data_IF_888492193231
#
_entry.id   IF_888492193231
#
_cell.length_a   1.000
_cell.length_b   1.000
_cell.length_c   1.000
_cell.angle_alpha   90.00
_cell.angle_beta   90.00
_cell.angle_gamma   90.00
#
_symmetry.space_group_name_H-M   'P 1'
#
loop_
_entity.id
_entity.type
_entity.pdbx_description
1 polymer ?
#
# COMPACT_ATOMS: atom_id res chain seq x y z
N UNK A 1 16.00 21.37 -9.55
CA UNK A 1 17.34 22.06 -8.84
C UNK A 1 18.37 20.94 -7.80
N UNK A 2 19.57 21.26 -8.34
CA UNK A 2 20.33 20.23 -7.43
C UNK A 2 20.24 20.67 -5.62
N UNK A 3 20.33 21.52 -5.31
CA UNK A 3 20.28 22.18 -4.35
C UNK A 3 19.00 22.16 -2.95
N UNK A 4 17.41 22.20 -4.51
CA UNK A 4 16.46 21.81 -3.94
C UNK A 4 16.09 20.45 -3.29
N UNK A 5 16.63 19.34 -3.45
CA UNK A 5 16.47 17.82 -3.30
C UNK A 5 17.58 17.28 -2.54
N UNK A 6 18.57 18.38 -2.17
CA UNK A 6 19.52 18.07 -0.88
C UNK A 6 19.26 18.79 0.23
N UNK A 7 18.20 19.54 0.01
CA UNK A 7 18.01 20.51 1.34
C UNK A 7 19.14 21.34 1.82
N UNK A 8 19.63 21.76 0.80
CA UNK A 8 20.84 22.77 1.07
C UNK A 8 20.02 24.08 1.64
N UNK A 9 21.62 24.33 2.68
CA UNK A 9 20.77 25.18 3.91
C UNK A 9 21.11 26.71 3.03
N UNK A 10 21.81 26.53 2.34
CA UNK A 10 22.01 28.17 1.75
C UNK A 10 20.82 28.56 0.70
N UNK A 11 20.20 27.66 0.21
CA UNK A 11 18.80 28.07 -0.43
C UNK A 11 17.59 27.97 0.56
N UNK A 12 17.58 27.05 1.46
CA UNK A 12 17.01 27.46 2.62
C UNK A 12 16.56 29.05 3.21
N UNK A 13 17.51 29.82 3.65
CA UNK A 13 17.98 30.83 3.96
C UNK A 13 17.47 32.19 2.89
N UNK A 14 16.87 31.40 1.72
CA UNK A 14 16.70 32.49 0.57
C UNK A 14 15.32 33.01 1.04
N UNK A 15 14.51 31.63 1.30
CA UNK A 15 12.95 31.85 1.85
C UNK A 15 12.72 32.85 2.33
N UNK A 16 12.80 33.24 3.75
CA UNK A 16 12.82 34.16 4.44
C UNK A 16 12.21 35.36 3.85
N UNK A 17 13.50 35.83 2.88
CA UNK A 17 13.39 37.13 2.43
C UNK A 17 12.14 37.80 1.71
N UNK A 18 11.01 36.15 1.53
CA UNK A 18 10.05 36.20 0.90
C UNK A 18 8.36 36.12 1.21
N UNK A 19 8.63 35.22 2.25
CA UNK A 19 7.57 35.21 3.17
C UNK A 19 7.74 35.19 4.41
N UNK A 20 6.78 35.31 5.55
CA UNK A 20 6.94 35.66 7.12
C UNK A 20 6.30 34.11 7.32
N UNK A 21 5.67 33.48 6.96
CA UNK A 21 5.10 31.85 7.23
C UNK A 21 5.23 30.89 6.01
N UNK A 22 5.78 29.76 6.83
CA UNK A 22 5.73 28.86 5.71
C UNK A 22 4.61 27.48 5.69
N UNK A 23 4.15 27.43 5.06
CA UNK A 23 2.49 26.62 4.85
C UNK A 23 3.01 25.16 4.16
N UNK A 24 3.06 24.17 5.04
CA UNK A 24 3.63 23.10 4.21
C UNK A 24 2.35 21.98 3.98
N UNK A 25 1.50 21.63 2.44
CA UNK A 25 0.63 21.10 2.43
C UNK A 25 0.87 20.07 0.76
N UNK A 26 2.14 19.72 1.02
CA UNK A 26 2.75 18.99 0.34
C UNK A 26 2.87 17.76 0.90
N UNK A 27 1.95 16.82 1.09
CA UNK A 27 1.95 15.55 1.88
C UNK A 27 2.70 14.17 1.01
N UNK A 28 2.35 14.11 -0.23
CA UNK A 28 3.05 13.61 -1.23
C UNK A 28 4.81 13.88 -1.57
N UNK A 29 5.58 14.32 -0.58
CA UNK A 29 7.06 14.96 -0.38
C UNK A 29 7.38 14.66 0.90
N UNK A 30 6.36 14.60 1.48
CA UNK A 30 6.79 14.82 3.34
C UNK A 30 7.97 13.85 3.45
N UNK A 31 7.88 12.69 3.15
CA UNK A 31 8.83 11.86 3.22
C UNK A 31 10.02 11.87 3.00
N UNK A 32 10.62 13.11 2.01
CA UNK A 32 11.92 13.89 1.94
C UNK A 32 12.11 14.96 2.17
N UNK A 33 13.18 14.79 3.11
CA UNK A 33 14.07 16.62 2.92
C UNK A 33 14.57 17.28 2.15
N UNK A 34 13.76 18.21 1.59
CA UNK A 34 13.98 19.11 0.97
C UNK A 34 13.66 20.41 1.05
N UNK A 35 14.87 21.30 0.44
CA UNK A 35 14.78 22.49 1.24
C UNK A 35 13.21 23.36 1.14
N UNK A 36 12.74 23.35 0.17
CA UNK A 36 11.58 23.85 0.10
C UNK A 36 10.14 23.18 1.17
N UNK A 37 10.85 22.35 1.74
CA UNK A 37 9.43 21.14 2.33
C UNK A 37 9.83 21.00 3.63
N UNK A 38 11.13 21.12 4.04
CA UNK A 38 11.78 20.64 5.42
C UNK A 38 12.93 21.37 5.83
N UNK A 39 13.87 22.09 4.77
CA UNK A 39 14.62 23.18 5.88
C UNK A 39 14.61 24.70 5.68
N UNK A 40 13.82 25.09 5.13
CA UNK A 40 12.64 26.09 5.15
C UNK A 40 12.43 26.65 6.58
N UNK A 41 11.71 25.36 7.31
CA UNK A 41 11.34 25.50 8.42
C UNK A 41 12.29 25.83 9.94
N UNK A 42 13.43 25.36 9.36
CA UNK A 42 14.52 25.59 10.48
C UNK A 42 14.70 27.41 10.39
N UNK A 43 14.23 28.19 9.59
CA UNK A 43 14.39 29.98 9.59
C UNK A 43 12.84 30.51 9.43
N UNK A 44 11.63 29.92 9.39
CA UNK A 44 10.18 30.30 8.99
C UNK A 44 9.60 29.66 10.47
N UNK A 45 8.39 30.34 11.04
CA UNK A 45 7.24 29.22 11.31
C UNK A 45 6.76 28.47 10.65
N UNK A 46 6.60 27.34 10.95
CA UNK A 46 6.58 26.81 9.76
C UNK A 46 4.62 25.60 10.44
N UNK A 47 3.92 25.88 9.39
CA UNK A 47 2.42 24.97 9.75
C UNK A 47 2.05 24.10 8.86
N UNK A 48 1.36 22.95 9.10
CA UNK A 48 0.57 21.95 8.25
C UNK A 48 -0.84 23.23 7.66
N UNK A 49 -0.90 22.80 6.48
CA UNK A 49 -1.53 23.09 5.45
C UNK A 49 -2.98 22.00 5.77
N UNK A 50 -3.72 22.35 5.20
CA UNK A 50 -5.47 21.54 5.32
C UNK A 50 -5.58 20.08 4.69
N UNK A 51 -4.48 19.91 3.08
CA UNK A 51 -4.42 17.96 3.09
C UNK A 51 -3.87 17.49 4.02
N UNK A 52 -2.41 18.63 4.35
CA UNK A 52 -1.45 17.96 5.57
C UNK A 52 -2.09 17.41 6.02
N UNK A 53 -2.97 18.27 7.21
CA UNK A 53 -4.17 18.05 8.09
C UNK A 53 -5.13 16.88 8.49
N UNK A 54 -5.79 16.70 6.69
CA UNK A 54 -6.22 15.51 6.56
C UNK A 54 -5.75 14.28 6.60
N UNK A 55 -4.50 14.14 5.87
CA UNK A 55 -3.59 12.84 5.78
C UNK A 55 -3.24 12.45 6.89
N UNK A 56 -2.49 13.31 7.85
CA UNK A 56 -2.14 13.13 9.28
C UNK A 56 -3.08 12.09 10.26
N UNK A 57 -4.60 13.23 10.18
CA UNK A 57 -5.70 12.65 10.68
C UNK A 57 -5.83 11.23 10.22
N UNK A 58 -6.24 11.10 9.22
CA UNK A 58 -6.36 9.65 8.39
C UNK A 58 -5.79 8.84 9.51
N UNK A 59 -4.71 8.78 8.78
CA UNK A 59 -3.57 7.87 8.49
C UNK A 59 -3.41 7.58 10.24
N UNK A 60 -3.54 8.62 11.20
CA UNK A 60 -3.21 8.64 12.40
C UNK A 60 -3.41 7.79 13.25
N UNK A 61 -5.27 8.25 12.69
CA UNK A 61 -6.54 7.58 13.64
C UNK A 61 -6.52 6.54 13.00
N UNK A 62 -5.84 6.18 11.88
CA UNK A 62 -6.02 4.49 11.45
C UNK A 62 -5.24 3.74 12.13
N UNK A 63 -3.98 4.12 12.65
CA UNK A 63 -2.83 3.42 12.82
C UNK A 63 -2.44 3.29 14.44
N UNK A 64 -3.09 4.78 15.39
CA UNK A 64 -2.92 4.73 16.74
C UNK A 64 -4.07 4.08 17.49
N UNK A 65 -5.58 4.60 16.67
CA UNK A 65 -6.78 3.56 17.21
C UNK A 65 -7.66 3.36 16.20
N UNK A 66 -7.65 2.01 15.89
CA UNK A 66 -8.68 1.67 14.65
C UNK A 66 -9.37 1.29 15.10
N UNK A 67 -10.99 1.54 14.58
CA UNK A 67 -11.90 0.42 14.47
C UNK A 67 -11.71 -1.00 14.20
N UNK A 68 -11.97 -1.62 14.78
CA UNK A 68 -11.84 -3.17 14.44
C UNK A 68 -12.83 -4.04 14.12
N UNK A 69 -13.64 -5.17 13.17
CA UNK A 69 -11.72 -5.64 12.83
C UNK A 69 -10.74 -4.65 11.83
N UNK A 70 -9.71 -4.52 12.13
CA UNK A 70 -9.04 -3.98 10.85
C UNK A 70 -8.40 -4.55 10.15
N UNK A 71 -8.33 -4.61 8.74
CA UNK A 71 -7.71 -5.23 7.83
C UNK A 71 -7.19 -4.30 6.74
N UNK A 72 -5.55 -5.05 6.57
CA UNK A 72 -4.34 -4.55 5.57
C UNK A 72 -4.91 -5.14 4.54
N UNK A 73 -4.24 -4.40 3.39
CA UNK A 73 -4.37 -5.22 1.99
C UNK A 73 -3.28 -4.63 1.78
N UNK A 74 -2.25 -5.82 1.40
CA UNK A 74 -0.66 -5.76 0.92
C UNK A 74 -0.44 -6.44 -0.20
N UNK A 75 -0.42 -5.76 -1.73
CA UNK A 75 -0.44 -6.15 -2.74
C UNK A 75 0.83 -5.56 -3.68
N UNK A 76 1.31 -5.25 -5.03
CA UNK A 76 2.15 -4.93 -5.54
C UNK A 76 3.12 -6.03 -6.39
N UNK A 77 4.13 -5.68 -6.73
CA UNK A 77 5.34 -6.69 -7.47
C UNK A 77 6.29 -7.20 -6.42
N UNK A 78 6.53 -6.39 -5.21
CA UNK A 78 8.17 -6.95 -4.82
C UNK A 78 7.45 -6.95 -3.16
N UNK A 79 8.19 -7.96 -2.54
CA UNK A 79 8.03 -8.15 -0.76
C UNK A 79 8.91 -6.83 -0.13
N UNK A 80 10.42 -7.03 -1.04
CA UNK A 80 11.23 -5.49 -0.44
C UNK A 80 10.69 -4.03 -0.04
N UNK A 81 9.74 -3.97 -1.31
CA UNK A 81 9.29 -2.74 -0.77
C UNK A 81 7.98 -2.28 -0.25
N UNK A 82 7.78 -3.39 0.87
CA UNK A 82 6.63 -3.90 1.54
C UNK A 82 6.90 -4.08 2.84
N UNK A 83 8.56 -4.36 3.42
CA UNK A 83 9.24 -4.77 4.56
C UNK A 83 8.61 -4.48 5.58
N UNK A 84 8.93 -2.94 5.38
CA UNK A 84 8.71 -1.71 6.53
C UNK A 84 6.66 -2.05 6.78
N UNK A 85 6.17 -2.01 6.07
CA UNK A 85 4.69 -1.92 5.97
C UNK A 85 4.12 -3.17 6.65
N UNK A 86 4.24 -3.97 6.50
CA UNK A 86 4.27 -5.51 6.66
C UNK A 86 4.56 -5.95 7.79
N UNK A 87 5.29 -5.41 8.80
CA UNK A 87 6.21 -5.39 9.90
C UNK A 87 5.37 -4.35 11.21
N UNK A 88 5.32 -3.52 10.63
CA UNK A 88 4.42 -2.67 11.55
C UNK A 88 3.05 -2.60 11.48
N UNK A 89 2.49 -2.92 10.71
CA UNK A 89 0.87 -3.59 10.38
C UNK A 89 0.62 -4.82 11.22
N UNK A 90 1.54 -5.40 11.34
CA UNK A 90 1.43 -6.71 11.98
C UNK A 90 0.90 -6.28 13.43
N UNK A 91 1.73 -5.46 13.92
CA UNK A 91 1.50 -5.07 15.28
C UNK A 91 -0.19 -4.27 15.83
N UNK A 92 -0.83 -4.14 14.35
CA UNK A 92 -2.21 -3.43 14.41
C UNK A 92 -3.34 -4.30 13.78
N UNK A 93 -3.09 -4.72 12.96
CA UNK A 93 -4.41 -5.74 12.56
C UNK A 93 -4.83 -6.90 13.35
N UNK A 94 -6.22 -6.94 12.74
CA UNK A 94 -6.96 -8.16 12.96
C UNK A 94 -6.68 -8.87 11.60
N UNK A 95 -6.62 -8.92 10.59
CA UNK A 95 -6.46 -9.44 9.66
C UNK A 95 -5.39 -8.57 8.55
N UNK A 96 -4.58 -9.43 7.93
CA UNK A 96 -3.36 -9.22 6.90
C UNK A 96 -3.38 -9.86 5.38
N UNK A 97 -4.17 -9.42 4.36
CA UNK A 97 -4.37 -10.09 3.18
C UNK A 97 -3.44 -9.76 2.22
N UNK A 98 -2.60 -10.74 1.69
CA UNK A 98 -1.54 -10.81 0.64
C UNK A 98 -1.84 -10.93 -0.42
N UNK A 99 -1.70 -9.96 -1.86
CA UNK A 99 -2.40 -10.50 -2.66
C UNK A 99 -0.68 -9.77 -4.04
N UNK A 100 -1.06 -9.35 -5.23
CA UNK A 100 0.01 -9.29 -6.36
C UNK A 100 1.17 -9.88 -6.35
N UNK A 101 2.32 -9.68 -7.02
CA UNK A 101 3.03 -10.32 -7.06
C UNK A 101 4.08 -11.20 -6.25
N UNK A 102 3.96 -10.14 -4.91
CA UNK A 102 5.02 -10.38 -3.90
C UNK A 102 4.12 -11.39 -3.00
N UNK A 103 2.91 -11.96 -3.65
CA UNK A 103 2.28 -12.92 -3.27
C UNK A 103 2.98 -14.25 -2.88
N UNK A 104 3.73 -14.40 -4.37
CA UNK A 104 4.31 -15.77 -4.66
C UNK A 104 5.51 -16.06 -4.23
N UNK A 105 6.49 -15.25 -3.46
CA UNK A 105 7.57 -15.18 -2.82
C UNK A 105 6.41 -15.45 -1.30
N UNK A 106 5.85 -15.55 -0.89
CA UNK A 106 4.84 -16.52 0.25
C UNK A 106 4.21 -17.94 -0.18
N UNK A 107 4.06 -17.56 -1.26
CA UNK A 107 4.12 -19.36 -1.61
C UNK A 107 5.18 -20.38 -1.46
N UNK A 108 5.95 -19.39 -2.48
CA UNK A 108 7.23 -20.33 -2.32
C UNK A 108 7.85 -20.53 -1.09
N UNK A 109 7.53 -19.61 -0.41
CA UNK A 109 7.88 -20.18 1.13
C UNK A 109 7.41 -21.03 1.71
N UNK A 110 6.26 -21.59 1.52
CA UNK A 110 5.30 -22.53 2.19
C UNK A 110 5.77 -23.88 1.27
N UNK A 111 6.84 -23.61 0.41
CA UNK A 111 7.23 -24.82 -0.69
C UNK A 111 6.55 -25.59 -1.89
N UNK A 112 5.15 -24.57 -2.37
CA UNK A 112 4.92 -24.61 -3.83
C UNK A 112 5.96 -24.26 -4.43
N UNK A 113 5.39 -24.82 -5.67
CA UNK A 113 6.12 -24.47 -6.97
C UNK A 113 5.14 -22.96 -7.91
N UNK A 114 5.99 -22.45 -8.45
CA UNK A 114 5.55 -21.19 -8.65
C UNK A 114 5.26 -20.64 -10.43
N UNK A 115 6.03 -21.50 -11.15
CA UNK A 115 6.37 -21.61 -12.46
C UNK A 115 7.17 -20.41 -12.98
N UNK A 116 6.83 -19.50 -13.50
CA UNK A 116 7.67 -18.38 -14.16
C UNK A 116 7.18 -16.91 -13.16
N UNK A 117 6.40 -17.48 -12.42
CA UNK A 117 5.98 -16.15 -11.29
C UNK A 117 6.64 -14.99 -10.72
N UNK A 118 6.75 -14.06 -10.55
CA UNK A 118 7.35 -13.32 -9.89
C UNK A 118 7.88 -13.65 -8.38
N UNK A 119 9.46 -13.65 -8.38
CA UNK A 119 9.82 -14.05 -6.73
C UNK A 119 10.92 -13.05 -6.33
N UNK A 120 10.88 -13.47 -5.14
CA UNK A 120 12.31 -12.72 -4.58
C UNK A 120 12.83 -13.69 -3.81
N UNK A 121 13.56 -15.01 -4.30
CA UNK A 121 14.58 -15.56 -3.74
C UNK A 121 14.90 -15.02 -2.19
N UNK A 122 15.68 -14.19 -2.27
CA UNK A 122 16.39 -13.66 -1.15
C UNK A 122 14.82 -12.97 0.30
N UNK A 123 14.09 -13.37 -0.27
CA UNK A 123 13.33 -12.83 0.64
C UNK A 123 12.25 -14.11 1.09
N UNK A 124 12.39 -15.27 0.66
CA UNK A 124 11.83 -16.30 0.87
C UNK A 124 11.60 -16.74 2.80
N UNK A 125 13.41 -16.55 3.18
CA UNK A 125 13.31 -16.13 5.19
C UNK A 125 12.28 -15.63 5.74
N UNK A 126 12.50 -14.35 5.07
CA UNK A 126 11.51 -13.15 5.53
C UNK A 126 10.44 -13.50 5.68
N UNK A 127 9.86 -13.83 3.75
CA UNK A 127 8.07 -14.52 4.14
C UNK A 127 7.84 -15.19 5.64
N UNK A 128 8.89 -16.04 5.15
CA UNK A 128 7.68 -17.29 6.47
C UNK A 128 8.14 -16.47 7.92
N UNK A 129 9.56 -15.39 8.37
CA UNK A 129 9.37 -14.97 9.56
C UNK A 129 8.02 -13.83 9.48
N UNK A 130 7.60 -13.35 8.41
CA UNK A 130 5.93 -12.47 8.53
C UNK A 130 5.12 -13.44 8.61
N UNK A 131 4.57 -14.71 8.30
CA UNK A 131 3.96 -15.57 8.31
C UNK A 131 3.64 -16.44 10.27
N UNK A 132 4.63 -16.67 10.33
CA UNK A 132 5.17 -16.85 11.69
C UNK A 132 4.88 -15.82 12.63
N UNK A 133 5.04 -14.49 12.60
CA UNK A 133 4.91 -13.57 13.26
C UNK A 133 3.34 -13.21 13.63
N UNK A 134 2.82 -13.08 12.53
CA UNK A 134 1.46 -13.07 12.14
C UNK A 134 0.69 -14.04 13.27
N UNK A 135 0.76 -15.53 13.27
CA UNK A 135 0.42 -16.65 14.00
C UNK A 135 0.45 -16.28 15.71
N UNK A 136 1.70 -15.63 15.72
CA UNK A 136 2.54 -15.72 17.41
C UNK A 136 1.39 -14.04 17.62
N UNK A 137 1.20 -13.09 16.77
CA UNK A 137 0.52 -11.66 16.95
C UNK A 137 -0.99 -12.47 16.87
N UNK A 138 -1.74 -13.50 16.53
CA UNK A 138 -2.76 -13.72 16.09
C UNK A 138 -3.49 -13.17 15.12
N UNK A 139 -2.77 -12.15 14.47
CA UNK A 139 -3.16 -11.87 13.07
C UNK A 139 -3.79 -12.74 12.02
N UNK A 140 -4.79 -12.49 11.42
CA UNK A 140 -5.64 -13.37 10.45
C UNK A 140 -4.51 -13.44 9.41
N UNK A 141 -3.66 -14.04 8.52
CA UNK A 141 -3.00 -14.15 7.54
C UNK A 141 -3.73 -14.45 5.98
N UNK A 142 -4.28 -13.76 5.19
CA UNK A 142 -4.97 -14.65 4.34
C UNK A 142 -4.20 -14.44 2.88
N UNK A 143 -3.69 -15.75 2.35
CA UNK A 143 -2.67 -15.91 0.90
C UNK A 143 -3.96 -16.03 -0.37
N UNK A 144 -3.25 -15.76 -1.50
CA UNK A 144 -4.23 -16.35 -2.28
C UNK A 144 -4.68 -18.25 -2.19
N UNK A 145 -5.69 -18.47 -2.82
CA UNK A 145 -6.09 -20.01 -2.55
C UNK A 145 -5.86 -20.39 -4.28
N UNK A 146 -6.32 -19.48 -5.21
CA UNK A 146 -6.20 -19.81 -6.64
C UNK A 146 -5.67 -18.45 -7.23
N UNK A 147 -5.31 -18.29 -8.44
CA UNK A 147 -4.57 -17.54 -9.17
C UNK A 147 -5.22 -17.73 -10.87
N UNK A 148 -4.95 -16.66 -11.12
CA UNK A 148 -5.16 -16.31 -12.91
C UNK A 148 -3.80 -16.52 -13.37
N UNK A 149 -3.51 -17.41 -14.60
CA UNK A 149 -2.11 -17.29 -14.93
C UNK A 149 -1.87 -17.49 -16.21
N UNK A 150 -0.97 -17.30 -16.58
CA UNK A 150 -0.50 -17.10 -18.37
C UNK A 150 0.73 -17.93 -18.58
N UNK A 151 0.62 -18.00 -20.14
CA UNK A 151 1.89 -18.28 -20.84
C UNK A 151 2.45 -16.94 -21.44
N UNK A 152 1.72 -16.00 -21.35
CA UNK A 152 2.24 -14.55 -22.34
C UNK A 152 1.56 -13.40 -21.56
N UNK A 153 2.12 -12.56 -21.64
CA UNK A 153 1.77 -11.36 -20.75
C UNK A 153 1.76 -10.21 -21.86
N UNK A 154 0.24 -10.58 -22.07
CA UNK A 154 -0.30 -9.37 -23.31
C UNK A 154 -1.53 -9.09 -23.19
N UNK A 155 -2.04 -8.22 -23.45
CA UNK A 155 -3.81 -7.67 -23.45
C UNK A 155 -4.68 -8.95 -24.06
N UNK A 156 -3.91 -9.41 -25.30
CA UNK A 156 -5.12 -10.47 -25.38
C UNK A 156 -4.65 -12.16 -25.26
N UNK A 157 -3.96 -11.68 -23.82
CA UNK A 157 -3.63 -13.33 -23.33
C UNK A 157 -4.32 -14.21 -22.92
N UNK A 158 -4.11 -15.93 -23.28
CA UNK A 158 -5.12 -16.55 -23.08
C UNK A 158 -5.13 -16.70 -21.49
N UNK A 159 -6.12 -16.93 -20.53
CA UNK A 159 -5.94 -17.45 -19.22
C UNK A 159 -6.77 -18.83 -18.64
N UNK A 160 -5.73 -19.09 -17.03
CA UNK A 160 -6.28 -20.12 -16.86
C UNK A 160 -6.65 -20.03 -15.23
N UNK A 161 -7.45 -21.06 -14.94
CA UNK A 161 -7.73 -20.58 -13.49
C UNK A 161 -7.49 -21.68 -12.84
N UNK A 162 -5.81 -21.79 -11.35
CA UNK A 162 -5.82 -22.67 -10.91
C UNK A 162 -5.11 -22.53 -9.73
N UNK A 163 -5.09 -23.69 -9.24
CA UNK A 163 -4.56 -23.69 -7.20
C UNK A 163 -3.65 -22.97 -7.16
N UNK A 164 -2.81 -22.40 -5.94
CA UNK A 164 -1.58 -21.30 -5.80
C UNK A 164 -0.76 -22.72 -5.47
N UNK A 165 -1.04 -23.69 -5.55
CA UNK A 165 0.09 -24.79 -5.02
C UNK A 165 -0.07 -25.47 -6.87
N UNK A 166 -1.11 -25.16 -7.52
CA UNK A 166 -0.25 -25.82 -8.58
C UNK A 166 -0.48 -25.18 -10.21
N UNK A 167 0.65 -24.63 -10.26
CA UNK A 167 0.80 -23.52 -11.29
C UNK A 167 1.57 -24.43 -11.62
N UNK A 168 1.42 -24.66 -13.23
CA UNK A 168 2.80 -25.07 -14.13
C UNK A 168 3.92 -23.95 -14.38
N UNK A 169 5.13 -25.10 -14.54
CA UNK A 169 6.29 -24.56 -14.40
C UNK A 169 6.65 -23.60 -15.59
N UNK A 170 6.05 -23.66 -17.05
CA UNK A 170 6.05 -22.85 -17.71
C UNK A 170 4.90 -21.51 -18.05
N UNK A 171 4.00 -21.23 -16.66
CA UNK A 171 2.50 -20.56 -16.77
C UNK A 171 3.77 -19.12 -15.77
N UNK A 172 2.82 -18.36 -15.21
CA UNK A 172 3.07 -17.25 -14.54
C UNK A 172 1.81 -16.78 -14.22
N UNK A 173 1.90 -16.05 -12.83
CA UNK A 173 0.61 -15.66 -12.30
C UNK A 173 0.30 -14.43 -12.30
N UNK A 174 -0.67 -14.01 -12.75
CA UNK A 174 -1.32 -12.55 -13.19
C UNK A 174 -1.89 -11.73 -12.27
N UNK A 175 -3.22 -12.28 -11.89
CA UNK A 175 -3.68 -12.24 -10.54
C UNK A 175 -4.50 -12.99 -9.24
N UNK A 176 -5.03 -12.56 -8.93
CA UNK A 176 -6.17 -13.28 -7.87
C UNK A 176 -7.10 -14.31 -8.68
N UNK A 177 -7.34 -15.65 -8.24
CA UNK A 177 -8.55 -16.53 -8.71
C UNK A 177 -9.55 -16.09 -8.20
N UNK A 178 -10.95 -16.26 -8.70
CA UNK A 178 -12.20 -16.23 -7.98
C UNK A 178 -12.40 -16.51 -6.73
N UNK A 179 -12.24 -18.04 -6.55
CA UNK A 179 -12.45 -18.21 -4.44
C UNK A 179 -11.55 -17.15 -4.02
N UNK A 180 -10.05 -16.75 -4.30
CA UNK A 180 -9.53 -15.68 -3.80
C UNK A 180 -10.53 -14.17 -3.31
N UNK A 181 -11.10 -13.90 -4.26
CA UNK A 181 -11.88 -12.86 -4.64
C UNK A 181 -12.69 -12.80 -3.80
N UNK A 182 -13.57 -13.62 -3.39
CA UNK A 182 -15.01 -14.53 -2.18
C UNK A 182 -14.17 -13.90 -1.23
N UNK A 183 -13.27 -14.75 -0.84
CA UNK A 183 -12.55 -14.92 0.38
C UNK A 183 -12.62 -13.23 1.03
N UNK A 184 -11.76 -12.89 0.47
CA UNK A 184 -10.96 -11.47 0.22
C UNK A 184 -12.02 -10.47 0.09
N UNK A 185 -13.52 -10.62 -0.24
CA UNK A 185 -14.31 -9.42 -0.32
C UNK A 185 -15.48 -9.74 0.97
N UNK A 186 -14.98 -11.07 1.26
CA UNK A 186 -16.06 -11.19 2.86
C UNK A 186 -15.28 -10.96 4.05
N UNK A 187 -13.87 -11.20 3.80
CA UNK A 187 -12.66 -10.34 4.88
C UNK A 187 -13.13 -9.21 4.89
N UNK A 188 -13.27 -8.47 3.78
CA UNK A 188 -13.53 -7.14 3.55
C UNK A 188 -14.62 -6.51 4.27
N UNK A 189 -15.97 -6.84 4.07
CA UNK A 189 -16.95 -6.79 4.30
C UNK A 189 -17.55 -6.90 5.48
N UNK A 190 -16.61 -7.89 6.33
CA UNK A 190 -16.46 -7.48 7.77
C UNK A 190 -15.81 -6.97 8.46
N UNK A 191 -15.12 -6.14 7.77
CA UNK A 191 -14.19 -5.39 8.88
C UNK A 191 -14.58 -3.67 8.97
N UNK A 192 -14.06 -2.87 10.13
CA UNK A 192 -14.39 -1.81 10.46
C UNK A 192 -14.06 -0.51 9.61
N UNK A 193 -12.62 -0.99 9.31
CA UNK A 193 -11.43 -0.19 8.66
C UNK A 193 -10.52 -1.24 7.62
N UNK A 194 -10.47 -0.70 6.53
CA UNK A 194 -9.54 -1.47 5.50
C UNK A 194 -8.20 -0.01 5.36
N UNK A 195 -7.33 -0.51 5.33
CA UNK A 195 -6.33 0.20 4.96
C UNK A 195 -5.39 -0.36 3.88
N UNK A 196 -5.59 0.14 2.12
CA UNK A 196 -4.90 -0.98 0.95
C UNK A 196 -3.85 -0.50 0.36
N UNK A 197 -2.86 -1.03 0.12
CA UNK A 197 -1.63 -0.42 -0.80
C UNK A 197 -1.00 -1.89 -1.47
N UNK A 198 -1.13 -1.26 -3.07
CA UNK A 198 -0.84 -2.40 -4.28
C UNK A 198 -2.20 -3.22 -4.47
N UNK A 199 -1.98 -3.19 -6.03
CA UNK A 199 -3.06 -3.93 -6.81
C UNK A 199 -2.66 -6.01 -6.25
N UNK A 200 -3.88 -6.50 -6.85
CA UNK A 200 -3.69 -7.30 -6.48
C UNK A 200 -3.26 -8.61 -8.00
N UNK A 201 -3.24 -8.01 -9.03
CA UNK A 201 -2.67 -8.29 -9.97
C UNK A 201 -2.43 -7.06 -11.36
N UNK A 202 -1.79 -7.23 -12.53
CA UNK A 202 -2.06 -6.74 -13.64
C UNK A 202 -3.06 -6.05 -13.91
N UNK A 203 -3.32 -4.98 -13.08
CA UNK A 203 -4.90 -4.28 -13.46
C UNK A 203 -4.85 -3.10 -14.63
N UNK A 204 -3.87 -3.13 -15.09
CA UNK A 204 -3.27 -2.42 -16.12
C UNK A 204 -4.08 -3.27 -17.64
N UNK A 205 -3.90 -4.82 -17.35
CA UNK A 205 -4.23 -5.14 -18.73
C UNK A 205 -5.65 -6.24 -18.16
N UNK A 206 -6.48 -5.57 -18.79
CA UNK A 206 -7.99 -5.82 -18.66
C UNK A 206 -7.81 -7.80 -18.45
N UNK A 207 -7.40 -8.32 -19.02
CA UNK A 207 -6.95 -9.96 -18.75
C UNK A 207 -6.74 -10.06 -17.18
N UNK A 208 -5.94 -9.15 -16.63
CA UNK A 208 -5.63 -9.48 -15.34
C UNK A 208 -5.95 -8.64 -14.18
N UNK A 209 -7.30 -7.85 -14.39
CA UNK A 209 -7.34 -6.70 -13.49
C UNK A 209 -8.75 -7.11 -13.00
N UNK A 210 -9.17 -8.40 -12.83
CA UNK A 210 -10.40 -8.34 -11.81
C UNK A 210 -10.16 -8.86 -10.36
N UNK A 211 -8.92 -9.20 -10.06
CA UNK A 211 -8.58 -9.29 -8.60
C UNK A 211 -8.43 -8.21 -7.93
N UNK A 212 -7.67 -6.99 -8.43
CA UNK A 212 -8.36 -5.68 -8.02
C UNK A 212 -9.20 -4.84 -7.95
N UNK A 213 -10.12 -5.18 -9.01
CA UNK A 213 -11.44 -5.01 -9.47
C UNK A 213 -12.58 -5.47 -8.53
N UNK A 214 -12.40 -6.70 -7.84
CA UNK A 214 -12.99 -7.01 -6.85
C UNK A 214 -12.55 -6.68 -5.80
N UNK A 215 -11.56 -6.55 -5.05
CA UNK A 215 -11.14 -5.69 -4.22
C UNK A 215 -11.51 -4.65 -4.05
N UNK A 216 -11.62 -3.45 -4.79
CA UNK A 216 -11.93 -2.24 -5.09
C UNK A 216 -13.75 -2.35 -5.10
N UNK A 217 -14.49 -3.18 -5.66
CA UNK A 217 -15.92 -3.14 -5.66
C UNK A 217 -16.30 -3.80 -4.01
N UNK A 218 -15.51 -4.46 -3.14
CA UNK A 218 -16.00 -5.19 -2.35
C UNK A 218 -15.62 -3.91 -0.96
N UNK A 219 -14.91 -3.05 -1.29
CA UNK A 219 -15.08 -2.03 -0.52
C UNK A 219 -15.98 -0.80 -0.97
N UNK A 220 -16.05 -0.85 -2.13
CA UNK A 220 -17.22 0.38 -2.61
C UNK A 220 -18.70 -0.12 -2.19
N UNK A 221 -18.80 -1.45 -1.41
CA UNK A 221 -19.89 -2.15 -1.34
C UNK A 221 -20.48 -2.35 0.02
N UNK A 222 -19.00 -2.24 0.82
CA UNK A 222 -18.90 -2.10 1.84
C UNK A 222 -19.32 -1.11 2.91
N UNK A 223 -20.94 -0.32 3.54
CA UNK A 223 -21.15 0.88 3.84
C UNK A 223 -20.65 1.02 4.93
N UNK A 224 -20.80 0.13 6.00
CA UNK A 224 -19.79 0.43 7.28
C UNK A 224 -18.52 0.23 7.46
N UNK A 225 -17.56 0.02 6.73
CA UNK A 225 -16.48 -0.04 6.31
C UNK A 225 -15.56 1.63 5.93
N UNK A 226 -14.51 1.74 6.60
CA UNK A 226 -13.84 3.15 6.20
C UNK A 226 -12.68 2.46 5.65
N UNK A 227 -12.78 2.98 4.59
CA UNK A 227 -11.86 2.69 3.41
C UNK A 227 -10.74 3.74 3.46
N UNK A 228 -9.26 3.25 3.49
CA UNK A 228 -8.04 3.99 2.83
C UNK A 228 -7.25 3.42 2.22
N UNK A 229 -6.92 4.00 1.22
CA UNK A 229 -6.22 3.61 -0.08
C UNK A 229 -5.09 4.24 -0.26
N UNK A 230 -3.85 3.66 -0.23
CA UNK A 230 -2.50 4.64 -0.27
C UNK A 230 -1.57 3.84 -1.57
N UNK A 231 -0.79 4.33 -2.02
CA UNK A 231 -0.52 4.22 -2.73
C UNK A 231 -0.69 4.58 -3.75
N UNK A 232 0.05 5.10 -5.51
CA UNK A 232 -0.10 5.10 -6.27
C UNK A 232 -1.01 4.52 -7.61
N UNK A 233 -0.88 3.15 -6.72
CA UNK A 233 -0.89 2.01 -7.95
C UNK A 233 -2.61 1.67 -7.44
N UNK A 234 -2.77 2.00 -6.54
CA UNK A 234 -4.09 1.56 -5.75
C UNK A 234 -4.88 2.74 -5.92
N UNK A 235 -4.54 3.85 -5.68
CA UNK A 235 -5.50 5.36 -6.09
C UNK A 235 -5.79 5.09 -7.62
N UNK A 236 -4.93 4.98 -8.80
CA UNK A 236 -5.03 4.69 -10.16
C UNK A 236 -6.16 3.82 -10.12
N UNK A 237 -6.10 2.52 -9.42
CA UNK A 237 -6.93 1.41 -10.06
C UNK A 237 -8.39 1.59 -10.07
N UNK A 238 -8.60 2.33 -8.45
CA UNK A 238 -9.86 2.64 -8.12
C UNK A 238 -10.39 3.89 -8.82
N UNK A 239 -9.37 4.99 -9.48
CA UNK A 239 -10.19 5.66 -10.50
C UNK A 239 -10.69 5.04 -11.65
N UNK A 240 -9.37 3.69 -12.84
CA UNK A 240 -9.91 3.27 -13.46
C UNK A 240 -10.88 2.63 -13.23
N UNK A 241 -11.71 2.03 -12.44
CA UNK A 241 -12.66 1.24 -11.98
C UNK A 241 -14.10 2.29 -12.29
N UNK A 242 -13.46 3.37 -11.54
CA UNK A 242 -14.77 4.58 -11.21
C UNK A 242 -15.56 4.45 -9.60
N UNK A 243 -14.60 3.80 -8.94
CA UNK A 243 -15.06 3.50 -7.16
C UNK A 243 -14.39 4.75 -6.52
N UNK A 244 -13.41 5.90 -6.97
CA UNK A 244 -13.05 6.70 -6.39
C UNK A 244 -13.94 7.00 -5.30
N UNK A 245 -14.98 7.37 -5.95
CA UNK A 245 -15.63 8.42 -4.56
C UNK A 245 -16.90 7.89 -4.08
N UNK A 246 -16.55 6.52 -4.15
CA UNK A 246 -17.20 5.38 -2.94
C UNK A 246 -15.96 4.94 -1.68
N UNK A 247 -14.74 5.52 -2.43
CA UNK A 247 -13.66 5.33 -1.16
C UNK A 247 -13.86 6.67 0.45
N UNK A 248 -13.73 5.99 1.19
CA UNK A 248 -13.55 7.21 2.69
C UNK A 248 -12.17 7.79 2.30
N UNK A 249 -11.37 7.63 1.91
CA UNK A 249 -9.83 8.39 1.63
C UNK A 249 -9.29 7.46 0.93
N UNK A 250 -8.85 8.65 -0.11
CA UNK A 250 -7.49 8.35 -1.13
C UNK A 250 -6.41 8.91 -1.01
N UNK A 251 -5.19 8.53 -0.05
CA UNK A 251 -4.05 9.14 0.28
C UNK A 251 -3.47 10.02 -0.82
N UNK A 252 -3.18 11.15 -1.30
CA UNK A 252 -2.33 11.96 -2.12
C UNK A 252 -0.72 11.35 -1.91
N UNK A 253 -0.30 10.46 -0.96
CA UNK A 253 0.83 10.63 -0.04
C UNK A 253 2.09 9.89 -0.79
N UNK A 254 1.54 9.16 -2.15
CA UNK A 254 2.51 8.02 -2.61
C UNK A 254 3.22 6.74 -1.38
N UNK A 255 4.55 7.10 -2.05
CA UNK A 255 5.67 7.16 -0.85
C UNK A 255 5.60 7.31 0.53
N UNK A 256 5.09 8.38 0.82
CA UNK A 256 4.92 9.45 2.07
C UNK A 256 3.95 8.54 3.08
N UNK A 257 2.65 8.19 2.11
CA UNK A 257 1.82 7.30 3.29
C UNK A 257 2.14 5.65 3.02
N UNK A 258 3.20 5.74 2.33
CA UNK A 258 3.80 4.16 2.68
C UNK A 258 5.06 4.40 3.36
N UNK A 259 5.55 5.17 3.64
CA UNK A 259 6.72 5.25 5.05
C UNK A 259 6.03 5.46 5.88
N UNK A 260 4.90 6.59 6.33
CA UNK A 260 3.71 6.74 7.34
C UNK A 260 3.43 5.94 7.92
N UNK A 261 2.70 4.67 6.86
CA UNK A 261 2.36 3.35 7.64
C UNK A 261 3.39 2.39 7.90
N UNK A 262 4.44 2.94 7.74
CA UNK A 262 5.55 1.68 8.04
C UNK A 262 6.19 2.29 9.74
N UNK A 263 5.53 3.50 10.46
CA UNK A 263 5.73 4.21 11.30
C UNK A 263 7.18 5.09 11.31
N UNK A 264 7.57 5.67 10.43
CA UNK A 264 8.50 6.45 9.92
C UNK A 264 7.94 7.90 10.14
N UNK A 265 8.88 8.40 11.06
CA UNK A 265 8.89 10.16 10.77
C UNK A 265 9.15 10.35 9.39
N UNK A 266 8.12 11.80 9.24
CA UNK A 266 8.48 12.19 7.58
C UNK A 266 9.14 13.30 7.65
N UNK A 267 10.09 14.24 7.27
CA UNK A 267 10.82 14.96 7.58
C UNK A 267 10.18 16.34 7.41
N UNK A 268 9.02 15.93 6.30
CA UNK A 268 7.98 17.21 5.88
C UNK A 268 6.83 17.57 7.02
N UNK A 269 6.93 16.55 8.04
CA UNK A 269 5.86 17.31 8.95
C UNK A 269 6.33 17.46 10.29
N UNK A 270 7.64 16.54 10.62
CA UNK A 270 8.55 16.69 11.84
C UNK A 270 8.67 18.13 11.85
N UNK A 271 9.15 18.63 10.95
CA UNK A 271 9.79 20.31 10.78
C UNK A 271 8.29 21.19 11.39
N UNK A 272 7.21 21.05 11.25
CA UNK A 272 6.17 21.82 11.16
C UNK A 272 6.20 22.17 13.19
N UNK A 273 5.68 23.19 13.41
CA UNK A 273 5.37 23.60 14.40
C UNK A 273 3.80 22.83 14.97
N UNK A 274 4.01 22.45 16.78
CA UNK A 274 3.55 21.63 17.74
C UNK A 274 1.76 22.99 17.20
N UNK A 275 0.68 22.58 17.54
CA UNK A 275 -0.62 23.52 18.05
C UNK A 275 -0.56 24.04 18.91
#
# INVERSE_FOLDING_TARGET
>A
MRGEEKNDAELAKEFPALVDIFVNDAFGAAHRAHASTAGIADYLPAVSGLLMEKELDVLGKALSNPERPFTAIIGGAKVKDKIGVIRHLLDKVDNLIIGGGLAYTFVKALGHEIGLSLCEDDKIELAKEFMQLAKEKGVNFYMPVDVVITEEFSETATTKIVGIDSIPSNWEGVDIGPKTREIYADVIKNSKLVVWNGPMGVFEMTPFAEGTKAVGQALADAEDTYSVIGGGDSAAAVEKFGMADKMSHISTGGGASLEFMEGKELPGVVCLNDK
#
